data_IF_546542747609
#
_entry.id   IF_546542747609
#
_cell.length_a   1.000
_cell.length_b   1.000
_cell.length_c   1.000
_cell.angle_alpha   90.00
_cell.angle_beta   90.00
_cell.angle_gamma   90.00
#
_symmetry.space_group_name_H-M   'P 1'
#
loop_
_entity.id
_entity.type
_entity.pdbx_description
1 polymer ?
#
# COMPACT_ATOMS: atom_id res chain seq x y z
N UNK A 1 3.05 -11.87 8.64
CA UNK A 1 2.83 -10.94 8.60
C UNK A 1 1.17 -10.94 8.35
N UNK A 2 0.23 -10.24 8.69
CA UNK A 2 -1.37 -10.58 8.33
C UNK A 2 -0.90 -9.28 6.92
N UNK A 3 -2.40 -9.97 6.10
CA UNK A 3 -3.13 -9.13 5.19
C UNK A 3 -2.96 -7.88 6.06
N UNK A 4 -3.90 -7.59 7.12
CA UNK A 4 -4.11 -6.58 7.40
C UNK A 4 -3.38 -5.35 7.84
N UNK A 5 -2.34 -5.78 8.26
CA UNK A 5 -0.81 -5.05 8.61
C UNK A 5 -0.27 -4.77 7.35
N UNK A 6 -0.55 -5.13 6.25
CA UNK A 6 0.24 -5.08 5.52
C UNK A 6 -0.96 -3.78 4.71
N UNK A 7 -1.95 -3.80 4.27
CA UNK A 7 -3.13 -2.56 3.99
C UNK A 7 -2.90 -1.49 4.78
N UNK A 8 -2.48 -1.45 6.53
CA UNK A 8 -2.42 -0.79 7.07
C UNK A 8 -1.23 0.22 7.15
N UNK A 9 0.00 -0.65 6.58
CA UNK A 9 1.15 0.04 5.97
C UNK A 9 0.92 0.67 5.11
N UNK A 10 0.39 0.26 3.66
CA UNK A 10 0.50 1.09 3.06
C UNK A 10 -0.53 2.12 2.94
N UNK A 11 -1.75 2.13 3.75
CA UNK A 11 -2.81 3.12 4.43
C UNK A 11 -1.62 4.52 4.41
N UNK A 12 -0.38 3.93 5.57
CA UNK A 12 0.33 5.16 6.54
C UNK A 12 1.26 5.88 5.65
N UNK A 13 1.96 4.71 4.75
CA UNK A 13 2.30 5.85 3.23
C UNK A 13 1.49 6.77 2.71
N UNK A 14 0.29 5.90 2.31
CA UNK A 14 -0.51 6.94 1.64
C UNK A 14 -1.16 8.36 2.14
N UNK A 15 -1.12 8.45 3.70
CA UNK A 15 -1.49 9.25 4.59
C UNK A 15 -0.09 10.31 4.54
N UNK A 16 1.02 9.85 3.75
CA UNK A 16 2.27 10.83 4.33
C UNK A 16 2.30 11.19 2.94
N UNK A 17 2.13 10.56 2.07
CA UNK A 17 1.97 11.00 0.68
C UNK A 17 0.98 12.79 0.47
N UNK A 18 -0.03 12.13 0.60
CA UNK A 18 -1.28 12.72 0.89
C UNK A 18 -0.99 14.40 1.13
N UNK A 19 -0.41 14.46 1.91
CA UNK A 19 0.62 15.91 2.26
C UNK A 19 0.81 16.53 0.98
N UNK A 20 1.17 16.40 0.07
CA UNK A 20 1.63 16.69 -1.15
C UNK A 20 0.89 16.96 -2.62
N UNK A 21 1.13 18.21 -3.32
CA UNK A 21 0.33 19.48 -3.59
C UNK A 21 -0.32 18.54 -4.87
N UNK A 22 1.35 18.13 -5.89
CA UNK A 22 1.15 17.10 -6.80
C UNK A 22 0.75 15.62 -7.08
N UNK A 23 -0.63 15.20 -7.20
CA UNK A 23 -0.78 14.08 -6.81
C UNK A 23 -0.10 12.77 -8.13
N UNK A 24 0.08 13.26 -9.14
CA UNK A 24 1.27 12.56 -10.14
C UNK A 24 2.40 12.16 -9.17
N UNK A 25 3.05 12.97 -8.39
CA UNK A 25 4.38 13.26 -7.80
C UNK A 25 4.07 12.43 -6.25
N UNK A 26 3.11 12.25 -5.89
CA UNK A 26 2.61 11.48 -4.59
C UNK A 26 2.57 9.98 -5.02
N UNK A 27 1.68 9.98 -6.33
CA UNK A 27 1.50 8.72 -6.73
C UNK A 27 3.01 7.73 -7.05
N UNK A 28 3.80 8.49 -7.92
CA UNK A 28 5.19 7.94 -8.55
C UNK A 28 5.83 7.24 -6.97
N UNK A 29 5.84 8.63 -6.13
CA UNK A 29 6.27 8.25 -4.59
C UNK A 29 6.03 7.18 -3.98
N UNK A 30 4.82 7.39 -3.62
CA UNK A 30 3.92 5.52 -2.99
C UNK A 30 4.81 4.68 -3.77
N UNK A 31 4.78 4.33 -4.96
CA UNK A 31 5.09 3.33 -5.76
C UNK A 31 6.53 3.11 -5.72
N UNK A 32 7.38 4.05 -5.65
CA UNK A 32 8.54 3.98 -5.85
C UNK A 32 9.35 3.14 -3.97
N UNK A 33 8.32 4.24 -3.10
CA UNK A 33 8.90 3.67 -1.70
C UNK A 33 8.41 2.27 -1.32
N UNK A 34 7.43 1.62 -2.18
CA UNK A 34 6.68 0.41 -1.95
C UNK A 34 7.67 -0.54 -2.39
N UNK A 35 8.35 -0.11 -3.56
CA UNK A 35 9.27 -1.09 -4.50
C UNK A 35 10.41 -1.33 -3.57
N UNK A 36 10.80 0.19 -2.96
CA UNK A 36 12.56 0.01 -2.71
C UNK A 36 12.06 -0.55 -1.16
N UNK A 37 11.12 -0.48 -0.76
CA UNK A 37 11.19 -1.36 1.23
C UNK A 37 10.66 -2.27 0.94
N UNK A 38 9.94 -2.91 0.07
CA UNK A 38 9.16 -3.86 0.12
C UNK A 38 9.49 -5.12 -0.56
N UNK A 39 9.49 -6.61 -0.04
CA UNK A 39 9.87 -7.30 -0.74
C UNK A 39 8.78 -8.14 -1.42
N UNK A 40 9.41 -8.40 -2.94
CA UNK A 40 8.56 -9.33 -3.83
C UNK A 40 7.22 -9.60 -3.22
N UNK A 41 7.76 -10.63 -2.24
CA UNK A 41 6.37 -11.36 -1.30
C UNK A 41 5.19 -10.62 -0.41
N UNK A 42 5.65 -8.92 0.10
CA UNK A 42 4.54 -8.23 0.33
C UNK A 42 3.83 -7.47 -0.57
N UNK A 43 4.39 -7.40 -1.55
CA UNK A 43 3.77 -6.62 -2.90
C UNK A 43 2.89 -8.01 -3.10
N UNK A 44 2.96 -8.87 -3.68
CA UNK A 44 2.34 -9.90 -3.93
C UNK A 44 1.15 -10.36 -2.71
N UNK A 45 1.33 -10.13 -1.63
CA UNK A 45 0.58 -10.26 -0.95
C UNK A 45 -0.32 -9.15 -0.34
N UNK A 46 -0.19 -7.67 -0.58
CA UNK A 46 -0.71 -7.00 -0.86
C UNK A 46 -1.97 -6.33 -1.81
N UNK A 47 -1.52 -6.94 -3.10
CA UNK A 47 -2.34 -7.26 -4.12
C UNK A 47 -3.00 -8.36 -3.91
N UNK A 48 -3.31 -9.82 -3.17
CA UNK A 48 -4.09 -10.61 -2.93
C UNK A 48 -5.06 -9.96 -2.11
N UNK A 49 -4.33 -9.15 -1.25
CA UNK A 49 -5.69 -8.45 0.02
C UNK A 49 -6.18 -7.86 -0.80
N UNK A 50 -6.10 -7.34 -2.44
CA UNK A 50 -7.15 -5.91 -2.41
C UNK A 50 -7.73 -6.92 -3.66
N UNK A 51 -7.60 -7.69 -4.05
CA UNK A 51 -8.37 -8.91 -5.17
C UNK A 51 -9.39 -9.37 -4.25
N UNK A 52 -8.96 -9.73 -3.05
CA UNK A 52 -10.17 -10.30 -2.09
C UNK A 52 -10.74 -9.29 -1.11
N UNK A 53 -11.51 -8.38 -1.82
CA UNK A 53 -11.84 -7.18 -0.51
C UNK A 53 -13.18 -7.77 0.36
N UNK A 54 -13.61 -9.15 -0.11
CA UNK A 54 -14.07 -9.99 0.74
C UNK A 54 -14.18 -10.01 2.36
N UNK A 55 -13.30 -10.29 2.57
CA UNK A 55 -12.22 -10.50 3.79
C UNK A 55 -12.50 -8.94 4.88
N UNK A 56 -13.07 -8.05 5.00
CA UNK A 56 -13.47 -6.69 5.14
C UNK A 56 -15.22 -6.37 5.42
N UNK A 57 -15.81 -7.13 5.99
CA UNK A 57 -17.07 -7.10 6.24
C UNK A 57 -17.78 -7.76 6.42
N UNK A 58 -17.70 -8.39 7.78
CA UNK A 58 -18.07 -9.07 8.81
C UNK A 58 -18.22 -8.40 10.22
#
# INVERSE_FOLDING_TARGET
MNQQHLIDMANQIGAFFESMPDRDEALAGIADHIRRFWEPRMRRALLAALDDPAGEGG
#
